data_IF_414438185122
#
_entry.id   IF_414438185122
#
_cell.length_a   1.000
_cell.length_b   1.000
_cell.length_c   1.000
_cell.angle_alpha   90.00
_cell.angle_beta   90.00
_cell.angle_gamma   90.00
#
_symmetry.space_group_name_H-M   'P 1'
#
loop_
_entity.id
_entity.type
_entity.pdbx_description
1 polymer ?
#
# COMPACT_ATOMS: atom_id res chain seq x y z
N UNK A 1 21.09 21.76 -5.83
CA UNK A 1 19.73 21.42 -6.47
C UNK A 1 19.76 20.20 -5.21
N UNK A 2 18.13 20.67 -4.23
CA UNK A 2 18.11 19.04 -3.52
C UNK A 2 17.54 18.51 -4.14
N UNK A 3 17.58 16.70 -4.15
CA UNK A 3 17.06 15.72 -4.72
C UNK A 3 15.97 15.82 -5.13
N UNK A 4 15.07 16.43 -3.57
CA UNK A 4 13.72 16.70 -3.71
C UNK A 4 12.97 17.85 -5.11
N UNK A 5 13.97 18.84 -5.35
CA UNK A 5 13.61 19.80 -6.38
C UNK A 5 13.78 19.15 -7.61
N UNK A 6 14.72 18.73 -7.45
CA UNK A 6 15.09 17.91 -9.03
C UNK A 6 13.92 16.98 -9.31
N UNK A 7 13.52 15.91 -8.21
CA UNK A 7 12.13 15.33 -8.61
C UNK A 7 10.77 15.99 -9.05
N UNK A 8 10.70 16.94 -8.32
CA UNK A 8 9.87 18.40 -8.48
C UNK A 8 9.57 18.70 -9.87
N UNK A 9 10.97 18.79 -10.43
CA UNK A 9 11.07 19.31 -12.19
C UNK A 9 10.40 17.98 -13.05
N UNK A 10 11.32 16.81 -12.29
CA UNK A 10 11.13 15.97 -13.42
C UNK A 10 9.65 15.75 -13.61
N UNK A 11 9.05 15.73 -12.53
CA UNK A 11 7.33 15.39 -12.25
C UNK A 11 6.55 16.42 -13.10
N UNK A 12 7.07 17.66 -13.08
CA UNK A 12 6.53 18.79 -13.74
C UNK A 12 6.72 18.69 -14.98
N UNK A 13 7.74 17.97 -15.70
CA UNK A 13 8.38 17.87 -16.96
C UNK A 13 7.40 16.98 -17.43
N UNK A 14 6.93 16.14 -17.06
CA UNK A 14 6.05 14.70 -16.99
C UNK A 14 4.79 14.89 -17.10
N UNK A 15 4.01 14.23 -18.19
CA UNK A 15 2.34 14.14 -18.24
C UNK A 15 1.43 12.86 -18.48
N UNK A 16 1.04 12.51 -17.07
CA UNK A 16 0.35 11.01 -17.07
C UNK A 16 -0.84 11.62 -18.42
N UNK A 17 -1.18 10.29 -18.84
CA UNK A 17 -2.69 10.14 -19.98
C UNK A 17 -3.44 9.31 -18.96
N UNK A 18 -3.15 8.99 -17.98
CA UNK A 18 -4.26 7.95 -17.25
C UNK A 18 -4.32 8.58 -15.65
N UNK A 19 -5.56 8.34 -14.93
CA UNK A 19 -5.54 9.10 -13.86
C UNK A 19 -5.17 8.00 -12.53
N UNK A 20 -4.86 7.48 -12.62
CA UNK A 20 -4.18 6.04 -11.68
C UNK A 20 -3.36 6.51 -10.55
N UNK A 21 -3.64 6.31 -9.16
CA UNK A 21 -2.75 6.00 -7.78
C UNK A 21 -1.74 5.91 -7.78
N UNK A 22 -1.69 4.84 -8.57
CA UNK A 22 0.14 3.92 -8.45
C UNK A 22 1.23 4.43 -9.24
N UNK A 23 0.41 4.61 -10.71
CA UNK A 23 1.17 5.59 -11.58
C UNK A 23 0.19 6.13 -11.90
N UNK A 24 0.13 7.81 -12.31
CA UNK A 24 -0.70 8.47 -12.73
C UNK A 24 -0.93 9.84 -12.28
N UNK A 25 -1.99 10.74 -12.69
CA UNK A 25 -2.19 11.79 -12.31
C UNK A 25 -2.36 11.84 -10.73
N UNK A 26 -3.40 11.17 -10.09
CA UNK A 26 -3.80 11.03 -9.04
C UNK A 26 -2.17 11.20 -8.22
N UNK A 27 -1.47 9.96 -8.58
CA UNK A 27 0.04 9.76 -8.13
C UNK A 27 0.73 11.33 -7.82
N UNK A 28 0.83 11.79 -8.81
CA UNK A 28 1.60 13.43 -9.09
C UNK A 28 0.94 14.58 -7.94
N UNK A 29 -0.24 14.65 -8.38
CA UNK A 29 -0.96 14.88 -7.25
C UNK A 29 -0.90 15.03 -5.65
N UNK A 30 -0.79 13.85 -5.22
CA UNK A 30 -0.36 13.61 -3.60
C UNK A 30 0.60 13.87 -3.27
N UNK A 31 1.55 13.92 -4.05
CA UNK A 31 3.30 14.08 -4.36
C UNK A 31 3.29 15.98 -4.21
N UNK A 32 2.33 16.47 -5.27
CA UNK A 32 2.61 17.96 -5.26
C UNK A 32 1.76 18.62 -3.95
N UNK A 33 0.91 18.22 -3.65
CA UNK A 33 0.20 18.57 -1.98
C UNK A 33 1.36 18.42 -0.95
N UNK A 34 2.30 17.56 -0.82
CA UNK A 34 3.06 17.36 0.37
C UNK A 34 4.25 18.30 0.24
N UNK A 35 4.82 18.37 -1.43
CA UNK A 35 5.95 19.19 -1.57
C UNK A 35 5.27 20.51 -1.41
N UNK A 36 4.25 20.94 -1.90
CA UNK A 36 3.87 22.79 -1.83
C UNK A 36 3.31 22.83 -0.19
N UNK A 37 2.89 21.95 0.66
CA UNK A 37 2.80 22.03 2.20
C UNK A 37 4.21 22.36 2.16
N UNK A 38 5.15 21.66 2.04
CA UNK A 38 6.66 21.93 2.56
C UNK A 38 7.09 22.97 2.00
N UNK A 39 7.02 23.36 0.77
CA UNK A 39 7.20 24.66 0.19
C UNK A 39 6.36 25.49 -0.35
N UNK A 40 5.80 26.20 0.23
CA UNK A 40 4.44 26.92 -0.56
C UNK A 40 4.95 27.76 -1.35
N UNK A 41 6.03 28.48 -1.46
CA UNK A 41 6.61 29.70 -2.28
C UNK A 41 7.23 29.04 -3.33
N UNK A 42 7.09 28.15 -3.65
CA UNK A 42 7.38 27.41 -5.06
C UNK A 42 6.09 27.13 -5.65
N UNK A 43 4.85 26.79 -5.51
CA UNK A 43 4.07 27.16 -6.14
C UNK A 43 3.84 28.32 -7.32
N UNK A 44 4.24 28.01 -8.50
CA UNK A 44 3.58 28.55 -9.87
C UNK A 44 2.86 28.37 -10.63
N UNK A 45 2.44 29.49 -11.52
CA UNK A 45 1.43 29.02 -12.94
C UNK A 45 1.74 27.81 -13.41
N UNK A 46 3.37 27.45 -13.77
CA UNK A 46 3.73 25.81 -14.25
C UNK A 46 2.86 24.82 -13.31
N UNK A 47 2.87 24.87 -12.20
CA UNK A 47 2.53 23.59 -10.98
C UNK A 47 0.76 23.88 -11.17
N UNK A 48 0.33 24.93 -11.18
CA UNK A 48 -0.95 25.39 -11.17
C UNK A 48 -1.91 24.60 -12.49
N UNK A 49 -1.24 24.82 -13.65
CA UNK A 49 -1.98 24.59 -14.69
C UNK A 49 -1.33 23.06 -15.25
N UNK A 50 -0.17 22.54 -14.54
CA UNK A 50 -0.71 20.95 -14.66
C UNK A 50 -1.43 20.24 -13.51
N UNK A 51 -1.82 20.44 -12.41
CA UNK A 51 -2.86 20.37 -11.55
C UNK A 51 -4.14 20.65 -11.68
N UNK A 52 -4.49 21.88 -12.33
CA UNK A 52 -5.68 21.97 -13.12
C UNK A 52 -6.30 20.73 -14.57
N UNK A 53 -4.82 20.25 -15.47
CA UNK A 53 -5.03 19.36 -16.33
C UNK A 53 -5.13 18.08 -15.35
N UNK A 54 -4.47 17.85 -14.67
CA UNK A 54 -4.95 16.48 -14.24
C UNK A 54 -6.20 16.82 -13.66
N UNK A 55 -7.05 17.86 -12.68
CA UNK A 55 -8.12 17.72 -12.28
C UNK A 55 -9.32 16.80 -13.22
N UNK A 56 -9.07 18.09 -14.87
CA UNK A 56 -9.73 18.09 -16.04
C UNK A 56 -9.59 16.27 -16.79
N UNK A 57 -8.50 16.00 -16.71
CA UNK A 57 -8.41 14.24 -16.79
C UNK A 57 -8.94 13.57 -16.25
N UNK A 58 -9.32 13.73 -14.40
CA UNK A 58 -9.77 12.82 -13.66
C UNK A 58 -11.25 12.98 -14.28
N UNK A 59 -12.05 14.21 -14.35
CA UNK A 59 -13.26 14.28 -14.40
C UNK A 59 -13.30 13.85 -15.75
N UNK A 60 -13.14 14.06 -16.89
CA UNK A 60 -13.26 13.35 -18.50
C UNK A 60 -12.98 11.74 -17.99
N UNK A 61 -12.34 11.50 -17.09
CA UNK A 61 -11.99 9.69 -17.22
C UNK A 61 -13.26 9.14 -16.48
N UNK A 62 -13.84 10.08 -15.80
CA UNK A 62 -15.17 9.27 -14.70
C UNK A 62 -15.98 9.85 -15.15
N UNK A 63 -16.55 11.01 -16.17
CA UNK A 63 -17.85 11.09 -17.18
C UNK A 63 -17.60 9.67 -18.10
N UNK A 64 -16.72 9.19 -18.50
CA UNK A 64 -16.97 7.92 -19.55
C UNK A 64 -17.07 6.53 -19.25
N UNK A 65 -18.15 5.65 -20.35
CA UNK A 65 -19.20 4.67 -20.17
C UNK A 65 -18.30 3.71 -19.34
N UNK A 66 -16.89 3.85 -19.36
CA UNK A 66 -16.29 2.38 -19.34
C UNK A 66 -14.89 3.28 -18.65
N UNK A 67 -15.48 2.88 -16.72
CA UNK A 67 -14.55 3.47 -16.00
C UNK A 67 -13.44 1.99 -15.37
N UNK A 68 -12.59 1.82 -15.26
CA UNK A 68 -11.64 0.70 -14.29
C UNK A 68 -12.09 1.29 -13.20
N UNK A 69 -12.30 0.25 -11.90
CA UNK A 69 -13.20 0.30 -10.74
C UNK A 69 -11.58 0.08 -9.62
N UNK A 70 -10.43 0.00 -10.35
CA UNK A 70 -8.99 -0.74 -9.45
C UNK A 70 -8.83 0.44 -8.55
N UNK A 71 -8.02 -0.12 -7.78
CA UNK A 71 -7.15 0.89 -7.11
C UNK A 71 -6.07 1.48 -7.34
N UNK A 72 -5.67 0.52 -7.95
CA UNK A 72 -3.89 0.86 -8.66
C UNK A 72 -4.11 1.91 -9.56
N UNK A 73 -5.57 1.88 -10.64
CA UNK A 73 -5.48 2.63 -12.04
C UNK A 73 -6.29 3.41 -12.04
N UNK A 74 -7.91 2.98 -11.68
CA UNK A 74 -9.12 3.42 -11.44
C UNK A 74 -9.47 4.36 -10.40
N UNK A 75 -10.97 4.01 -10.34
CA UNK A 75 -12.22 4.90 -9.39
C UNK A 75 -11.68 4.47 -8.32
N UNK A 76 -11.44 3.58 -7.39
CA UNK A 76 -10.90 3.29 -6.04
C UNK A 76 -9.37 3.71 -5.64
N UNK A 77 -9.06 4.40 -6.54
CA UNK A 77 -7.46 5.15 -6.61
C UNK A 77 -8.00 6.50 -6.55
N UNK A 78 -9.16 6.96 -7.46
CA UNK A 78 -9.26 8.19 -7.66
C UNK A 78 -9.81 8.62 -5.83
N UNK A 79 -10.91 8.01 -5.71
CA UNK A 79 -11.60 8.01 -4.43
C UNK A 79 -10.79 8.48 -2.74
N UNK A 80 -9.66 7.21 -3.40
CA UNK A 80 -8.84 7.50 -2.21
C UNK A 80 -7.61 8.68 -2.06
N UNK A 81 -7.74 9.14 -3.03
CA UNK A 81 -6.85 10.26 -3.59
C UNK A 81 -7.82 11.38 -3.24
N UNK A 82 -9.30 11.39 -3.67
CA UNK A 82 -10.24 12.55 -3.32
C UNK A 82 -10.14 12.84 -1.58
N UNK A 83 -10.42 11.52 -0.85
CA UNK A 83 -10.34 11.90 0.46
C UNK A 83 -8.86 12.55 1.07
N UNK A 84 -8.16 11.71 0.55
CA UNK A 84 -6.76 12.08 0.99
C UNK A 84 -6.56 13.46 1.08
N UNK A 85 -6.71 14.12 -0.09
CA UNK A 85 -6.84 15.48 -0.68
C UNK A 85 -7.36 16.42 -0.13
N UNK A 86 -8.85 16.54 0.22
CA UNK A 86 -10.15 16.66 0.63
C UNK A 86 -9.44 18.24 1.22
N UNK A 87 -9.04 18.26 2.08
CA UNK A 87 -8.14 19.59 2.93
C UNK A 87 -7.04 20.18 2.27
N UNK A 88 -6.74 19.65 1.00
CA UNK A 88 -5.68 20.36 0.27
C UNK A 88 -5.90 21.31 -0.58
N UNK A 89 -5.33 22.64 0.04
CA UNK A 89 -5.10 24.11 -0.60
C UNK A 89 -5.00 23.90 -2.39
N UNK A 90 -4.01 23.00 -2.81
CA UNK A 90 -3.72 23.11 -3.96
C UNK A 90 -3.91 22.19 -4.98
N UNK A 91 -4.93 20.69 -4.47
CA UNK A 91 -4.61 19.29 -4.88
C UNK A 91 -6.39 18.95 -4.75
N UNK A 92 -6.97 19.62 -4.19
CA UNK A 92 -8.24 18.95 -3.88
C UNK A 92 -9.20 18.67 -4.61
N UNK A 93 -9.85 17.93 -4.99
CA UNK A 93 -10.55 17.39 -6.06
C UNK A 93 -12.20 17.27 -5.60
N UNK A 94 -12.66 18.76 -5.30
CA UNK A 94 -14.03 18.88 -5.15
C UNK A 94 -14.80 19.31 -6.08
N UNK A 95 -14.51 18.45 -7.27
CA UNK A 95 -16.05 18.08 -8.15
C UNK A 95 -16.32 16.35 -7.66
N UNK A 96 -15.79 16.36 -6.51
CA UNK A 96 -16.23 14.70 -6.85
C UNK A 96 -17.28 14.04 -5.57
N UNK A 97 -18.31 14.36 -6.09
CA UNK A 97 -19.89 13.44 -5.04
C UNK A 97 -19.82 12.33 -5.39
N UNK A 98 -19.32 11.57 -4.11
CA UNK A 98 -19.62 10.04 -3.87
C UNK A 98 -20.55 9.43 -3.01
N UNK A 99 -21.00 10.17 -2.42
CA UNK A 99 -22.48 9.41 -1.48
C UNK A 99 -22.93 8.19 -2.10
N UNK A 100 -23.25 7.97 -3.31
CA UNK A 100 -23.58 6.88 -3.98
C UNK A 100 -22.79 5.48 -4.23
N UNK A 101 -21.41 5.63 -4.47
CA UNK A 101 -20.21 4.66 -5.18
C UNK A 101 -20.11 3.64 -4.09
N UNK A 102 -20.01 4.23 -2.61
CA UNK A 102 -19.96 3.14 -1.44
C UNK A 102 -20.60 1.42 -1.97
N UNK A 103 -21.78 1.76 -2.03
CA UNK A 103 -22.64 0.75 -2.79
C UNK A 103 -22.09 -0.26 -3.19
N UNK A 104 -22.54 0.52 -4.58
CA UNK A 104 -21.80 0.03 -6.20
C UNK A 104 -20.09 -0.93 -5.89
N UNK A 105 -19.27 -0.38 -5.48
CA UNK A 105 -18.14 -0.85 -4.81
C UNK A 105 -18.19 -1.78 -3.78
N UNK A 106 -19.19 -1.83 -3.16
CA UNK A 106 -19.43 -3.26 -2.70
C UNK A 106 -19.62 -4.69 -2.59
N UNK A 107 -20.80 -4.23 -4.10
CA UNK A 107 -21.69 -5.03 -4.79
C UNK A 107 -20.48 -5.49 -5.57
N UNK A 108 -19.61 -5.08 -6.36
CA UNK A 108 -18.75 -5.35 -6.90
C UNK A 108 -17.33 -6.16 -5.89
N UNK A 109 -17.19 -5.00 -5.23
CA UNK A 109 -16.13 -6.52 -4.60
C UNK A 109 -17.13 -7.67 -3.98
N UNK A 110 -18.06 -8.08 -3.81
CA UNK A 110 -18.56 -9.03 -3.38
C UNK A 110 -18.42 -10.20 -4.34
N UNK A 111 -18.83 -9.88 -5.59
CA UNK A 111 -18.59 -10.53 -7.16
C UNK A 111 -17.38 -10.63 -7.21
N UNK A 112 -15.98 -9.71 -6.89
CA UNK A 112 -14.83 -10.49 -6.73
C UNK A 112 -14.14 -10.96 -6.02
N UNK A 113 -15.24 -11.32 -4.67
CA UNK A 113 -14.59 -12.49 -3.67
C UNK A 113 -15.43 -13.87 -4.54
N UNK A 114 -16.48 -13.80 -4.74
CA UNK A 114 -16.96 -15.14 -5.41
C UNK A 114 -16.50 -15.37 -6.61
N UNK A 115 -15.49 -15.00 -7.04
CA UNK A 115 -14.41 -15.03 -8.19
C UNK A 115 -13.57 -15.48 -8.18
N UNK A 116 -13.17 -15.12 -6.34
CA UNK A 116 -12.13 -15.71 -6.23
C UNK A 116 -10.89 -14.82 -6.41
N UNK A 117 -11.01 -13.43 -6.73
CA UNK A 117 -10.04 -12.38 -7.33
C UNK A 117 -10.28 -11.18 -5.96
N UNK A 118 -9.19 -11.95 -4.98
CA UNK A 118 -8.94 -11.05 -3.54
C UNK A 118 -7.92 -9.98 -4.23
N UNK A 119 -7.44 -9.91 -5.33
CA UNK A 119 -6.31 -9.21 -5.47
C UNK A 119 -6.74 -7.43 -4.51
N UNK A 120 -4.85 -6.86 -3.75
CA UNK A 120 -5.00 -5.14 -3.33
C UNK A 120 -5.00 -4.63 -4.00
N UNK A 121 -4.81 -4.73 -5.32
CA UNK A 121 -4.60 -3.56 -6.31
C UNK A 121 -6.08 -3.86 -7.55
N UNK A 122 -6.12 -5.00 -7.70
CA UNK A 122 -7.06 -5.34 -9.25
C UNK A 122 -8.47 -6.24 -8.88
N UNK A 123 -8.51 -6.04 -7.32
CA UNK A 123 -9.53 -7.04 -7.08
C UNK A 123 -10.31 -6.47 -6.00
N UNK A 124 -11.21 -7.25 -5.04
CA UNK A 124 -11.70 -6.78 -4.16
C UNK A 124 -11.58 -6.14 -3.05
N UNK A 125 -9.90 -6.55 -3.02
CA UNK A 125 -9.69 -5.56 -1.77
C UNK A 125 -9.34 -3.96 -2.64
N UNK A 126 -8.87 -3.92 -3.30
CA UNK A 126 -8.42 -2.98 -3.89
C UNK A 126 -10.14 -1.89 -3.91
N UNK A 127 -11.12 -2.21 -4.64
CA UNK A 127 -12.85 -1.74 -4.70
C UNK A 127 -13.02 -1.00 -2.93
N UNK A 128 -12.53 -1.41 -1.69
CA UNK A 128 -12.63 -1.28 -0.52
C UNK A 128 -11.80 -0.41 -0.25
N UNK A 129 -10.62 -0.23 -0.48
CA UNK A 129 -9.53 0.69 0.24
C UNK A 129 -9.87 1.86 0.42
N UNK A 130 -10.84 2.44 -0.36
CA UNK A 130 -11.41 4.13 0.24
C UNK A 130 -11.86 4.00 1.33
N UNK A 131 -12.64 3.26 1.87
CA UNK A 131 -13.40 2.99 2.99
C UNK A 131 -13.32 2.17 4.76
N UNK A 132 -11.33 1.82 4.12
CA UNK A 132 -10.51 1.06 5.31
C UNK A 132 -9.87 2.46 5.53
N UNK A 133 -9.44 3.40 5.39
CA UNK A 133 -8.63 4.35 5.73
C UNK A 133 -9.41 5.46 6.49
N UNK A 134 -8.70 6.30 7.99
CA UNK A 134 -9.71 7.26 8.58
C UNK A 134 -10.46 8.42 7.83
N UNK A 135 -10.69 8.40 6.58
CA UNK A 135 -11.84 9.58 6.30
C UNK A 135 -13.07 9.16 5.70
N UNK A 136 -13.15 7.19 5.14
CA UNK A 136 -14.62 6.96 4.99
C UNK A 136 -14.41 5.51 5.84
N UNK A 137 -15.71 5.02 6.46
CA UNK A 137 -15.66 4.16 7.33
C UNK A 137 -16.94 3.30 6.44
N UNK A 138 -16.21 2.08 6.32
CA UNK A 138 -17.39 1.03 5.88
C UNK A 138 -17.68 0.71 6.42
N UNK A 139 -18.15 0.90 7.70
CA UNK A 139 -19.69 0.47 8.38
C UNK A 139 -20.82 1.58 8.75
N UNK A 140 -20.14 2.51 7.44
CA UNK A 140 -21.42 3.21 7.27
C UNK A 140 -22.00 2.87 5.74
N UNK A 141 -21.54 2.29 5.23
CA UNK A 141 -21.99 1.64 3.69
C UNK A 141 -23.03 0.31 4.21
N UNK A 142 -23.84 0.01 3.27
CA UNK A 142 -25.13 -0.46 3.46
C UNK A 142 -24.84 -1.68 4.49
N UNK A 143 -25.65 -2.55 5.49
CA UNK A 143 -25.13 -3.13 6.52
C UNK A 143 -25.83 -4.86 5.80
N UNK A 144 -26.46 -5.02 4.91
CA UNK A 144 -26.65 -6.39 4.75
C UNK A 144 -25.46 -6.46 3.79
N UNK A 145 -25.70 -5.41 2.44
CA UNK A 145 -24.37 -5.96 1.87
C UNK A 145 -22.85 -6.06 2.26
N UNK A 146 -22.52 -5.43 3.63
CA UNK A 146 -21.53 -5.71 4.77
C UNK A 146 -21.57 -7.04 5.11
N UNK A 147 -22.95 -7.53 5.66
CA UNK A 147 -23.15 -8.70 5.97
C UNK A 147 -22.44 -10.04 5.28
N UNK A 148 -23.23 -9.35 4.26
CA UNK A 148 -23.03 -10.67 2.48
C UNK A 148 -21.48 -10.69 2.46
N UNK A 149 -20.86 -9.73 2.26
CA UNK A 149 -19.31 -9.42 2.09
C UNK A 149 -18.53 -10.49 3.08
N UNK A 150 -18.96 -9.87 4.48
CA UNK A 150 -18.26 -10.24 5.72
C UNK A 150 -17.90 -12.33 5.04
N UNK A 151 -19.88 -12.27 5.32
CA UNK A 151 -19.80 -14.16 5.06
C UNK A 151 -19.65 -14.57 3.87
N UNK A 152 -19.02 -14.11 2.58
CA UNK A 152 -18.21 -14.52 1.49
C UNK A 152 -16.86 -14.57 1.90
N UNK A 153 -16.21 -13.25 2.39
CA UNK A 153 -14.26 -13.53 3.13
C UNK A 153 -14.76 -14.62 3.47
N UNK A 154 -15.67 -15.38 4.49
CA UNK A 154 -15.47 -16.57 5.83
C UNK A 154 -15.62 -17.75 5.12
N UNK A 155 -16.45 -18.01 3.67
CA UNK A 155 -16.86 -18.66 3.68
C UNK A 155 -15.72 -19.23 2.19
N UNK A 156 -14.99 -18.00 1.77
CA UNK A 156 -14.12 -18.70 0.62
C UNK A 156 -12.54 -18.63 1.45
N UNK A 157 -12.41 -19.08 3.16
CA UNK A 157 -11.17 -18.83 3.34
C UNK A 157 -11.12 -20.90 3.47
N UNK A 158 -10.05 -21.53 2.63
CA UNK A 158 -9.36 -23.00 3.19
C UNK A 158 -8.48 -23.15 4.18
N UNK A 159 -8.13 -24.31 4.10
CA UNK A 159 -6.94 -24.73 4.93
C UNK A 159 -5.36 -23.48 4.76
N UNK A 160 -5.29 -23.50 2.99
CA UNK A 160 -4.47 -22.00 2.93
C UNK A 160 -4.24 -21.21 2.89
N UNK A 161 -5.97 -20.25 3.24
CA UNK A 161 -6.29 -18.93 3.57
C UNK A 161 -7.10 -18.83 2.41
N UNK A 162 -6.73 -17.47 1.76
CA UNK A 162 -7.78 -17.29 0.13
C UNK A 162 -6.65 -17.16 -0.57
N UNK A 163 -6.85 -17.91 -1.75
CA UNK A 163 -6.34 -18.25 -3.31
C UNK A 163 -6.73 -17.74 -4.03
N UNK A 164 -6.69 -17.41 -4.84
CA UNK A 164 -6.83 -16.88 -6.12
C UNK A 164 -7.45 -17.76 -7.28
N UNK A 165 -8.11 -17.85 -7.82
CA UNK A 165 -8.43 -19.04 -8.59
C UNK A 165 -7.54 -20.15 -9.57
N UNK A 166 -6.09 -19.15 -10.31
CA UNK A 166 -5.02 -19.55 -10.56
C UNK A 166 -3.72 -20.33 -9.16
N UNK A 167 -4.11 -19.64 -8.31
CA UNK A 167 -3.65 -19.89 -6.77
C UNK A 167 -3.74 -21.20 -6.88
N UNK A 168 -4.88 -21.54 -6.48
CA UNK A 168 -6.09 -22.60 -6.07
C UNK A 168 -5.34 -24.08 -6.64
N UNK A 169 -5.55 -23.72 -8.44
CA UNK A 169 -5.08 -24.45 -9.39
C UNK A 169 -3.86 -25.16 -9.11
N UNK A 170 -2.78 -24.35 -8.55
CA UNK A 170 -1.65 -24.82 -8.06
C UNK A 170 -1.07 -25.25 -7.07
N UNK A 171 -1.97 -24.61 -6.33
CA UNK A 171 -2.15 -25.04 -4.44
C UNK A 171 -1.18 -24.02 -4.03
N UNK A 172 -0.60 -22.77 -4.33
CA UNK A 172 0.21 -21.81 -3.96
C UNK A 172 -1.09 -21.09 -3.50
N UNK A 173 -0.32 -20.64 -1.50
CA UNK A 173 -0.97 -19.44 -0.93
C UNK A 173 0.46 -18.42 -0.59
N UNK A 174 -0.16 -16.87 -1.15
CA UNK A 174 0.78 -16.15 -1.31
C UNK A 174 0.47 -15.34 -0.28
N UNK A 175 1.88 -15.15 0.63
CA UNK A 175 1.88 -14.13 1.69
C UNK A 175 2.34 -12.58 1.62
N UNK A 176 2.41 -12.26 0.69
CA UNK A 176 2.65 -11.04 0.11
C UNK A 176 1.34 -10.12 0.66
N UNK A 177 1.23 -8.46 0.78
CA UNK A 177 0.32 -7.66 0.87
C UNK A 177 -0.48 -7.23 -0.43
N UNK A 178 0.33 -7.53 -1.60
CA UNK A 178 -0.59 -6.86 -2.63
C UNK A 178 -1.20 -8.07 -2.97
N UNK A 179 -0.74 -9.35 -3.28
CA UNK A 179 -1.70 -10.48 -4.54
C UNK A 179 -1.51 -11.32 -3.32
N UNK A 180 -1.48 -11.20 -1.51
CA UNK A 180 -1.89 -12.40 -0.97
C UNK A 180 -3.18 -12.19 -0.10
N UNK A 181 -3.63 -13.06 0.90
CA UNK A 181 -4.23 -12.83 1.77
C UNK A 181 -4.68 -12.35 2.79
N UNK A 182 -3.61 -11.74 3.46
CA UNK A 182 -3.45 -10.64 4.49
C UNK A 182 -4.53 -9.56 4.40
N UNK A 183 -4.29 -8.90 3.16
CA UNK A 183 -5.47 -7.69 3.21
C UNK A 183 -7.02 -8.36 3.28
N UNK A 184 -7.44 -9.58 2.98
CA UNK A 184 -8.61 -10.02 3.87
C UNK A 184 -8.85 -10.08 5.20
N UNK A 185 -8.13 -10.68 5.78
CA UNK A 185 -7.90 -10.73 7.15
C UNK A 185 -8.14 -9.20 7.95
N UNK A 186 -7.51 -8.24 7.42
CA UNK A 186 -7.41 -6.72 7.52
C UNK A 186 -8.15 -6.08 7.13
N UNK A 187 -9.32 -6.81 6.12
CA UNK A 187 -10.52 -6.26 5.97
C UNK A 187 -12.13 -6.64 6.66
N UNK A 188 -11.93 -8.19 6.88
CA UNK A 188 -12.59 -8.67 8.04
C UNK A 188 -12.17 -7.88 9.70
N UNK A 189 -11.13 -7.44 10.06
CA UNK A 189 -10.90 -6.64 11.18
C UNK A 189 -11.41 -5.35 11.09
N UNK A 190 -11.17 -4.61 10.14
CA UNK A 190 -12.40 -3.47 10.18
C UNK A 190 -13.73 -3.77 9.89
N UNK A 191 -14.12 -4.31 9.45
CA UNK A 191 -15.97 -5.03 9.59
C UNK A 191 -16.44 -5.68 10.89
N UNK A 192 -14.95 -5.73 11.77
CA UNK A 192 -15.61 -6.53 13.45
C UNK A 192 -16.45 -5.92 13.81
N UNK A 193 -17.70 -6.59 14.55
CA UNK A 193 -18.79 -5.87 15.31
C UNK A 193 -19.37 -7.05 16.41
N UNK A 194 -18.72 -7.96 16.20
CA UNK A 194 -19.04 -9.25 17.22
C UNK A 194 -17.70 -9.87 17.84
N UNK A 195 -18.46 -10.31 18.76
CA UNK A 195 -17.37 -11.38 19.36
C UNK A 195 -17.03 -12.95 18.78
N UNK A 196 -17.55 -13.29 17.38
CA UNK A 196 -17.51 -14.30 16.72
C UNK A 196 -16.86 -13.52 15.48
N UNK A 197 -16.83 -12.91 15.23
CA UNK A 197 -15.38 -12.34 13.80
C UNK A 197 -14.52 -12.42 14.82
N UNK A 198 -14.36 -11.33 15.73
CA UNK A 198 -13.37 -11.58 16.74
C UNK A 198 -12.34 -12.60 17.01
N UNK A 199 -13.22 -13.96 17.48
CA UNK A 199 -13.02 -15.24 17.59
C UNK A 199 -12.74 -15.69 15.94
N UNK A 200 -12.81 -15.39 15.35
CA UNK A 200 -12.82 -15.79 13.62
C UNK A 200 -10.96 -16.02 13.58
N UNK A 201 -11.15 -14.01 13.52
CA UNK A 201 -9.78 -13.34 13.03
C UNK A 201 -8.88 -13.83 14.03
N UNK A 202 -8.87 -13.99 15.23
CA UNK A 202 -8.07 -14.56 16.00
C UNK A 202 -7.89 -16.40 16.22
N UNK A 203 -8.68 -16.87 15.53
CA UNK A 203 -8.10 -18.53 15.10
C UNK A 203 -7.52 -18.16 13.37
N UNK A 204 -7.58 -17.23 13.21
CA UNK A 204 -7.13 -17.30 11.57
C UNK A 204 -5.60 -16.26 11.59
N UNK A 205 -6.03 -15.85 12.63
CA UNK A 205 -4.29 -15.25 12.66
C UNK A 205 -3.07 -16.00 13.30
N UNK A 206 -3.60 -17.02 14.52
CA UNK A 206 -3.39 -18.03 15.36
C UNK A 206 -2.62 -19.01 14.33
N UNK A 207 -3.69 -19.08 13.43
CA UNK A 207 -3.22 -20.54 12.12
C UNK A 207 -2.34 -20.31 11.46
N UNK A 208 -2.43 -18.63 10.93
CA UNK A 208 -1.47 -18.03 10.41
C UNK A 208 0.06 -17.71 11.43
N UNK A 209 0.20 -18.04 12.68
CA UNK A 209 1.51 -17.32 12.99
C UNK A 209 1.77 -19.07 13.54
N UNK A 210 1.34 -19.87 12.68
CA UNK A 210 2.17 -21.30 12.87
C UNK A 210 3.08 -21.59 11.76
N UNK A 211 2.94 -20.44 10.60
CA UNK A 211 3.90 -20.75 9.47
C UNK A 211 5.07 -19.62 10.19
N UNK A 212 5.11 -19.34 11.19
CA UNK A 212 6.57 -18.16 11.06
C UNK A 212 7.83 -19.59 11.83
N UNK A 213 9.08 -18.98 11.80
CA UNK A 213 9.81 -19.74 11.68
C UNK A 213 11.03 -18.80 11.82
N UNK A 214 11.40 -18.93 13.45
CA UNK A 214 12.46 -17.88 14.41
C UNK A 214 14.30 -18.51 13.93
N UNK A 215 14.10 -19.95 13.71
CA UNK A 215 15.59 -20.47 13.91
C UNK A 215 16.04 -20.66 12.29
N UNK A 216 17.52 -20.27 12.00
CA UNK A 216 18.00 -20.43 10.60
C UNK A 216 17.70 -20.18 9.62
N UNK A 217 16.49 -19.03 9.59
CA UNK A 217 15.88 -18.45 8.94
C UNK A 217 15.81 -16.96 8.72
N UNK A 218 16.36 -16.55 7.27
CA UNK A 218 16.22 -14.87 6.88
C UNK A 218 14.89 -14.37 7.33
N UNK A 219 13.99 -14.48 7.30
CA UNK A 219 12.67 -14.10 7.27
C UNK A 219 11.73 -15.40 7.89
N UNK A 220 11.05 -14.23 8.94
CA UNK A 220 10.00 -15.13 9.59
C UNK A 220 8.56 -16.14 8.82
N UNK A 221 8.27 -14.97 7.96
CA UNK A 221 7.17 -15.91 6.88
C UNK A 221 7.56 -16.38 5.50
N UNK A 222 7.65 -17.42 5.04
CA UNK A 222 7.65 -17.61 3.67
C UNK A 222 6.66 -16.72 2.99
N UNK A 223 7.78 -16.45 1.62
CA UNK A 223 6.65 -15.15 0.47
C UNK A 223 5.61 -16.15 -0.28
N UNK A 224 5.27 -17.41 -0.42
CA UNK A 224 4.32 -17.95 -0.90
C UNK A 224 4.64 -19.19 -0.55
N UNK A 225 3.84 -20.29 -0.09
CA UNK A 225 3.45 -21.58 0.14
C UNK A 225 3.27 -22.31 -0.84
N UNK A 226 3.73 -23.65 -1.38
CA UNK A 226 3.65 -24.48 -2.45
C UNK A 226 3.25 -25.60 -1.71
N UNK A 227 2.18 -26.13 -1.78
CA UNK A 227 1.33 -27.42 -1.57
C UNK A 227 1.61 -27.29 0.17
N UNK A 228 2.79 -27.57 0.99
CA UNK A 228 2.35 -27.78 1.98
C UNK A 228 3.90 -26.86 3.12
N UNK A 229 3.39 -26.61 3.90
CA UNK A 229 4.37 -25.86 4.76
C UNK A 229 6.18 -26.28 5.06
N UNK A 230 6.39 -28.10 4.66
CA UNK A 230 7.30 -28.55 5.29
C UNK A 230 8.47 -27.85 3.66
N UNK A 231 7.65 -27.42 2.64
CA UNK A 231 8.66 -27.23 1.22
C UNK A 231 8.44 -25.23 0.82
N UNK A 232 8.27 -25.03 2.48
CA UNK A 232 8.25 -23.14 2.09
C UNK A 232 9.94 -23.22 2.25
N UNK A 233 10.00 -21.60 1.27
CA UNK A 233 11.19 -21.00 1.71
C UNK A 233 11.31 -19.80 1.88
N UNK A 234 11.73 -19.87 3.25
CA UNK A 234 11.94 -18.57 4.57
C UNK A 234 13.31 -17.45 4.25
N UNK A 235 13.07 -17.19 2.80
CA UNK A 235 14.14 -16.09 2.25
C UNK A 235 13.48 -15.43 1.50
N UNK A 236 12.79 -13.93 2.31
CA UNK A 236 11.70 -13.12 0.94
C UNK A 236 12.72 -11.83 0.83
N UNK A 237 12.87 -11.10 0.27
CA UNK A 237 12.99 -9.42 0.08
C UNK A 237 12.54 -8.87 1.16
N UNK A 238 13.57 -7.66 1.77
CA UNK A 238 13.03 -6.88 2.27
C UNK A 238 12.09 -5.48 2.02
N UNK A 239 10.66 -5.43 1.62
CA UNK A 239 9.75 -5.17 1.10
C UNK A 239 8.25 -4.44 1.78
N UNK A 240 7.43 -4.13 1.30
CA UNK A 240 6.46 -3.65 2.07
C UNK A 240 5.28 -4.97 1.20
N UNK A 241 5.70 -4.75 -0.21
CA UNK A 241 4.51 -6.17 -0.96
C UNK A 241 4.41 -7.43 -0.63
N UNK A 242 6.14 -7.98 0.04
CA UNK A 242 6.26 -9.47 0.27
C UNK A 242 7.42 -9.26 1.45
N UNK A 243 7.17 -10.19 2.51
CA UNK A 243 7.83 -10.65 3.33
C UNK A 243 7.43 -10.00 4.52
N UNK A 244 8.64 -10.01 5.60
CA UNK A 244 7.96 -9.68 7.18
C UNK A 244 7.74 -8.44 7.44
N UNK A 245 8.41 -7.13 6.70
CA UNK A 245 8.01 -6.25 6.63
C UNK A 245 6.66 -5.40 6.60
N UNK A 246 6.00 -5.46 5.95
CA UNK A 246 4.62 -5.96 5.24
C UNK A 246 3.90 -6.40 5.75
N UNK A 247 4.08 -7.59 6.16
CA UNK A 247 3.43 -8.63 7.01
C UNK A 247 3.18 -7.93 8.78
N UNK A 248 4.05 -7.37 8.93
CA UNK A 248 3.94 -6.91 10.85
C UNK A 248 3.65 -5.69 10.60
N UNK A 249 3.31 -5.01 9.20
CA UNK A 249 2.53 -3.44 9.16
C UNK A 249 1.48 -3.82 9.36
N UNK A 250 0.54 -5.18 8.78
CA UNK A 250 -1.09 -5.66 8.98
C UNK A 250 -1.10 -6.30 10.24
N UNK A 251 -0.42 -7.31 10.44
CA UNK A 251 -0.56 -7.61 11.57
C UNK A 251 -0.74 -6.76 13.17
N UNK A 252 0.21 -5.41 13.23
CA UNK A 252 -0.14 -4.49 13.82
C UNK A 252 -1.64 -3.70 13.70
N UNK A 253 -1.67 -3.48 12.61
CA UNK A 253 -3.11 -3.30 12.49
C UNK A 253 -4.38 -3.81 13.02
N UNK A 254 -4.40 -5.33 12.55
CA UNK A 254 -5.40 -6.10 12.85
C UNK A 254 -5.55 -6.42 14.38
N UNK A 255 -4.50 -6.40 15.14
CA UNK A 255 -4.22 -6.34 16.81
C UNK A 255 -4.77 -4.87 16.98
N UNK A 256 -4.24 -4.01 16.94
CA UNK A 256 -5.18 -2.65 17.16
C UNK A 256 -6.75 -2.47 16.92
N UNK A 257 -6.89 -2.99 15.32
CA UNK A 257 -8.62 -3.27 15.57
C UNK A 257 -9.66 -3.79 16.53
N UNK A 258 -8.78 -5.26 16.67
CA UNK A 258 -9.52 -6.28 17.30
C UNK A 258 -9.13 -6.21 18.64
N UNK A 259 -8.30 -5.00 19.30
CA UNK A 259 -7.98 -4.24 20.77
C UNK A 259 -6.78 -5.65 21.34
N UNK A 260 -6.48 -6.83 20.48
CA UNK A 260 -5.22 -7.61 20.64
C UNK A 260 -4.03 -7.39 21.29
N UNK A 261 -3.52 -6.60 22.51
CA UNK A 261 -2.15 -6.14 22.61
C UNK A 261 -1.10 -6.98 22.28
N UNK A 262 -1.23 -8.58 22.73
CA UNK A 262 -0.35 -9.76 22.60
C UNK A 262 0.09 -9.52 20.95
N UNK A 263 -1.13 -9.86 19.84
CA UNK A 263 -0.76 -9.52 18.58
C UNK A 263 0.02 -8.31 18.35
N UNK A 264 -0.45 -6.99 18.24
CA UNK A 264 0.39 -6.15 18.33
C UNK A 264 1.75 -6.26 19.01
N UNK A 265 1.92 -6.43 20.11
CA UNK A 265 3.19 -6.86 20.71
C UNK A 265 4.21 -8.13 19.47
N UNK A 266 3.60 -8.96 19.46
CA UNK A 266 4.08 -9.72 18.25
C UNK A 266 4.43 -9.15 16.94
N UNK A 267 3.66 -8.41 16.23
CA UNK A 267 3.76 -7.62 15.42
C UNK A 267 5.11 -7.00 14.90
N UNK A 268 5.33 -6.40 16.06
CA UNK A 268 6.39 -5.15 16.62
C UNK A 268 7.78 -5.90 17.04
N UNK A 269 7.71 -7.26 17.27
CA UNK A 269 9.03 -8.14 17.35
C UNK A 269 9.65 -8.49 15.94
N UNK A 270 8.86 -9.13 15.41
CA UNK A 270 8.72 -9.50 13.77
C UNK A 270 9.05 -8.23 13.17
N UNK A 271 8.94 -6.86 13.06
CA UNK A 271 8.97 -5.74 12.51
C UNK A 271 10.54 -5.36 13.40
N UNK A 272 11.10 -5.40 14.43
CA UNK A 272 12.31 -5.23 15.10
C UNK A 272 13.18 -6.13 14.36
N UNK A 273 12.99 -7.58 14.14
CA UNK A 273 13.80 -8.76 13.73
C UNK A 273 14.34 -8.09 12.44
N UNK A 274 13.22 -7.20 11.43
CA UNK A 274 13.74 -6.96 9.92
C UNK A 274 14.55 -5.55 10.07
N UNK A 275 14.64 -4.72 10.84
CA UNK A 275 15.72 -3.69 11.27
C UNK A 275 17.13 -4.22 10.97
N UNK A 276 17.59 -5.63 11.49
CA UNK A 276 18.61 -5.88 11.09
C UNK A 276 19.10 -6.13 9.96
N UNK A 277 18.22 -6.21 8.65
CA UNK A 277 18.75 -6.69 7.58
C UNK A 277 19.18 -5.13 6.84
N UNK A 278 20.04 -5.20 6.45
CA UNK A 278 21.21 -4.30 5.64
C UNK A 278 20.98 -4.90 3.92
N UNK A 279 21.65 -3.77 3.21
CA UNK A 279 21.32 -3.58 2.24
C UNK A 279 22.26 -4.13 1.43
N UNK A 280 23.69 -4.46 1.49
CA UNK A 280 24.92 -5.39 1.32
C UNK A 280 24.40 -6.87 1.40
N UNK A 281 23.21 -7.00 2.25
CA UNK A 281 23.25 -8.55 2.86
C UNK A 281 22.16 -9.10 1.86
N UNK A 282 21.39 -9.93 3.11
CA UNK A 282 20.22 -10.65 2.24
C UNK A 282 19.03 -9.70 1.79
N UNK A 283 19.17 -8.42 1.70
CA UNK A 283 17.49 -7.37 1.92
C UNK A 283 17.33 -7.66 0.02
N UNK A 284 17.60 -8.02 -0.38
CA UNK A 284 17.29 -7.97 -1.82
C UNK A 284 16.55 -7.00 -2.57
N UNK A 285 16.84 -5.63 -2.01
CA UNK A 285 16.60 -4.75 -2.13
C UNK A 285 17.46 -3.57 -3.95
N UNK A 286 17.00 -3.21 -4.67
CA UNK A 286 17.65 -2.57 -6.09
C UNK A 286 17.75 -1.41 -6.70
N UNK A 287 16.25 -0.72 -5.98
CA UNK A 287 16.00 0.37 -6.24
C UNK A 287 15.23 1.16 -5.16
N UNK A 288 14.83 2.01 -5.33
CA UNK A 288 14.56 3.54 -4.63
C UNK A 288 12.74 3.64 -4.49
N UNK A 289 11.64 2.39 -5.58
CA UNK A 289 10.44 2.37 -5.39
C UNK A 289 10.29 2.38 -3.70
N UNK A 290 8.48 2.71 -3.61
CA UNK A 290 8.08 2.55 -2.34
C UNK A 290 7.73 1.37 -2.34
N UNK A 291 7.26 0.13 -3.00
CA UNK A 291 6.66 -1.47 -3.52
C UNK A 291 7.52 -1.90 -2.98
N UNK A 292 8.92 -2.16 -3.03
CA UNK A 292 9.79 -3.16 -2.76
C UNK A 292 11.50 -2.27 -2.65
N UNK A 293 11.32 -1.38 -2.97
CA UNK A 293 12.48 -0.41 -2.79
C UNK A 293 12.89 0.38 -1.32
N UNK A 294 13.95 0.85 -1.55
CA UNK A 294 14.62 1.76 0.18
C UNK A 294 13.67 2.84 1.08
N UNK A 295 12.85 3.34 -0.47
CA UNK A 295 11.74 4.24 -0.14
C UNK A 295 10.86 4.16 1.01
N UNK A 296 10.10 2.72 0.42
CA UNK A 296 8.98 2.48 1.10
C UNK A 296 9.90 1.36 2.49
N UNK A 297 10.77 1.12 2.15
CA UNK A 297 11.48 0.47 3.80
C UNK A 297 11.39 1.72 5.07
N UNK A 298 12.17 2.49 4.66
CA UNK A 298 12.29 3.61 5.11
C UNK A 298 11.13 4.30 5.33
N UNK A 299 9.93 4.72 5.07
CA UNK A 299 8.32 4.57 5.30
C UNK A 299 7.97 4.27 6.47
N UNK A 300 8.19 2.78 6.25
CA UNK A 300 7.96 2.29 7.05
C UNK A 300 8.08 2.07 8.64
N UNK A 301 9.47 2.12 8.58
CA UNK A 301 10.51 2.53 10.14
C UNK A 301 10.30 3.49 10.99
N UNK A 302 9.87 5.00 9.67
CA UNK A 302 9.83 6.08 10.27
C UNK A 302 8.26 6.40 10.55
N UNK A 303 7.36 5.33 10.28
CA UNK A 303 5.76 5.63 10.80
C UNK A 303 6.19 4.71 11.91
N UNK A 304 6.67 3.50 12.56
CA UNK A 304 6.84 3.08 13.53
C UNK A 304 7.59 3.73 14.40
N UNK A 305 8.67 4.52 14.09
CA UNK A 305 9.01 4.96 15.36
C UNK A 305 7.91 6.26 15.75
N UNK A 306 7.59 7.50 14.67
CA UNK A 306 6.26 7.94 15.07
C UNK A 306 5.16 7.62 16.49
N UNK A 307 5.24 6.06 15.94
CA UNK A 307 3.74 5.48 17.02
C UNK A 307 4.40 5.27 18.23
N UNK A 308 5.51 4.61 18.27
CA UNK A 308 6.49 3.91 19.05
C UNK A 308 7.01 4.15 19.97
N UNK A 309 8.04 5.25 19.46
CA UNK A 309 9.54 6.04 20.05
C UNK A 309 10.12 5.43 20.05
N UNK A 310 10.19 4.51 19.58
CA UNK A 310 11.44 2.83 19.80
C UNK A 310 12.71 3.50 18.26
N UNK A 311 13.82 3.74 18.94
CA UNK A 311 14.94 4.33 18.33
C UNK A 311 15.48 3.61 17.34
N UNK A 312 15.04 2.51 17.88
CA UNK A 312 15.72 1.19 16.35
C UNK A 312 15.46 1.67 15.24
N UNK A 313 13.57 1.51 15.33
CA UNK A 313 13.09 2.32 13.85
C UNK A 313 13.55 3.40 13.86
N UNK A 314 13.75 4.39 14.23
CA UNK A 314 14.57 5.70 13.72
C UNK A 314 16.02 5.58 12.66
N UNK A 315 16.59 4.83 13.49
CA UNK A 315 17.74 4.08 13.52
C UNK A 315 18.00 3.31 11.78
N UNK A 316 16.94 2.63 11.56
CA UNK A 316 16.54 1.83 10.99
C UNK A 316 15.99 2.55 9.41
N UNK A 317 15.05 3.45 9.57
CA UNK A 317 14.21 4.25 8.78
C UNK A 317 15.18 5.40 8.32
N UNK A 318 16.51 5.90 9.21
CA UNK A 318 17.49 6.78 8.50
C UNK A 318 18.62 5.86 7.43
N UNK A 319 18.89 4.71 7.93
CA UNK A 319 19.60 4.33 6.94
C UNK A 319 18.79 3.85 6.32
N UNK A 320 17.87 3.37 5.58
CA UNK A 320 17.19 3.19 4.56
C UNK A 320 17.19 4.44 3.54
N UNK A 321 16.56 5.29 4.44
CA UNK A 321 16.63 6.87 3.68
C UNK A 321 18.00 7.28 3.18
N UNK A 322 19.25 6.83 3.39
CA UNK A 322 20.31 7.22 3.34
C UNK A 322 20.63 6.08 2.17
N UNK A 323 20.49 5.01 2.17
CA UNK A 323 20.19 4.37 0.72
C UNK A 323 19.27 4.65 -0.33
N UNK A 324 18.20 5.37 -0.13
CA UNK A 324 17.25 6.01 -1.12
C UNK A 324 18.10 7.11 -1.75
N UNK A 325 18.54 7.85 -0.79
CA UNK A 325 19.16 9.27 -1.33
C UNK A 325 20.70 8.62 -2.42
N UNK A 326 21.49 7.49 -2.00
CA UNK A 326 22.29 6.84 -2.77
C UNK A 326 21.71 6.76 -4.20
N UNK A 327 20.82 5.77 -4.94
CA UNK A 327 20.33 5.75 -6.06
C UNK A 327 19.97 7.17 -6.94
N UNK A 328 20.08 7.91 -6.22
CA UNK A 328 19.89 9.23 -6.72
C UNK A 328 20.83 9.42 -8.09
N UNK A 329 20.37 9.74 -9.56
CA UNK A 329 21.47 10.14 -10.09
C UNK A 329 21.36 11.56 -10.76
N UNK A 330 22.54 12.55 -10.29
CA UNK A 330 22.26 14.02 -10.42
C UNK A 330 22.30 14.50 -11.78
N UNK A 331 22.98 13.81 -12.81
CA UNK A 331 22.99 14.36 -14.20
C UNK A 331 22.27 13.60 -15.41
N UNK A 332 21.17 13.00 -14.45
CA UNK A 332 20.48 12.73 -15.49
C UNK A 332 18.77 13.23 -15.56
N UNK A 333 18.53 14.32 -16.34
CA UNK A 333 17.69 15.21 -16.73
C UNK A 333 16.12 14.28 -16.53
N UNK A 334 16.11 13.54 -17.33
CA UNK A 334 14.84 12.64 -17.52
C UNK A 334 14.11 12.14 -16.20
N UNK A 335 14.83 11.61 -15.61
CA UNK A 335 15.08 10.89 -14.18
C UNK A 335 15.22 10.33 -13.66
N UNK A 336 15.57 11.12 -12.39
CA UNK A 336 16.82 11.69 -11.01
C UNK A 336 16.73 9.92 -10.01
N UNK A 337 15.88 9.07 -10.25
CA UNK A 337 15.74 7.84 -9.70
C UNK A 337 15.35 6.65 -11.21
N UNK A 338 15.79 5.71 -10.93
CA UNK A 338 15.53 4.41 -12.06
C UNK A 338 14.78 3.40 -10.33
N UNK A 339 13.34 2.97 -11.78
CA UNK A 339 12.86 1.68 -11.23
C UNK A 339 13.53 0.34 -11.94
N UNK A 340 13.64 -0.62 -11.19
CA UNK A 340 14.25 -2.02 -11.38
C UNK A 340 12.99 -2.96 -11.98
N UNK A 341 12.46 -2.55 -13.47
CA UNK A 341 11.47 -3.87 -13.96
C UNK A 341 11.96 -4.63 -14.46
N UNK A 342 12.02 -6.08 -13.86
CA UNK A 342 12.37 -6.91 -14.16
C UNK A 342 13.85 -7.11 -14.64
N UNK A 343 14.43 -6.99 -15.58
CA UNK A 343 16.04 -6.72 -16.22
C UNK A 343 16.76 -5.85 -16.51
N UNK A 344 16.06 -4.51 -16.34
CA UNK A 344 15.69 -3.53 -16.86
C UNK A 344 15.64 -2.30 -16.08
N UNK A 345 16.51 -1.33 -15.98
CA UNK A 345 15.99 0.06 -15.09
C UNK A 345 14.91 0.76 -16.57
N UNK A 346 14.08 1.27 -15.95
CA UNK A 346 12.99 2.23 -16.38
C UNK A 346 12.32 3.43 -15.88
N UNK A 347 12.08 4.24 -16.24
CA UNK A 347 11.38 5.50 -15.35
C UNK A 347 10.38 5.49 -15.35
N UNK A 348 9.86 5.77 -14.13
CA UNK A 348 8.46 5.63 -13.34
C UNK A 348 8.33 7.19 -12.33
N UNK A 349 7.45 7.75 -12.87
CA UNK A 349 6.87 8.84 -12.22
C UNK A 349 5.83 8.87 -10.70
N UNK A 350 5.12 7.69 -10.84
CA UNK A 350 3.91 7.13 -9.63
C UNK A 350 4.31 7.33 -8.53
N UNK A 351 3.26 6.59 -7.72
CA UNK A 351 3.45 6.61 -6.31
C UNK A 351 4.59 5.31 -6.18
N UNK A 352 3.63 4.13 -6.38
CA UNK A 352 4.12 2.77 -6.18
C UNK A 352 5.63 2.26 -6.47
N UNK A 353 6.15 2.75 -7.55
CA UNK A 353 7.57 2.51 -8.08
C UNK A 353 8.10 4.05 -8.46
N UNK A 354 7.46 4.85 -8.55
CA UNK A 354 8.58 6.13 -9.54
C UNK A 354 8.90 7.09 -8.89
N UNK A 355 8.73 8.47 -9.10
CA UNK A 355 9.20 10.04 -8.57
C UNK A 355 8.29 10.22 -7.50
N UNK A 356 7.42 9.85 -7.82
CA UNK A 356 6.36 10.50 -6.60
C UNK A 356 6.47 9.65 -5.35
N UNK A 357 6.65 8.43 -5.21
CA UNK A 357 6.70 7.91 -4.15
C UNK A 357 7.70 8.38 -3.36
N UNK A 358 9.07 7.76 -4.15
CA UNK A 358 10.21 8.52 -3.79
C UNK A 358 10.58 9.73 -2.92
N UNK A 359 9.41 11.07 -3.60
CA UNK A 359 9.75 12.08 -3.24
C UNK A 359 8.61 12.45 -1.89
N UNK A 360 7.76 11.37 -1.69
CA UNK A 360 6.89 11.28 -0.30
C UNK A 360 7.70 10.69 0.58
N UNK A 361 8.97 9.56 0.23
CA UNK A 361 9.76 9.20 1.63
C UNK A 361 10.74 10.26 1.47
N UNK A 362 11.18 11.17 1.22
CA UNK A 362 11.88 12.24 1.58
C UNK A 362 11.70 13.30 2.11
N UNK A 363 10.25 13.68 1.63
CA UNK A 363 9.42 14.87 2.87
C UNK A 363 9.30 14.80 3.94
N UNK A 364 9.04 15.87 5.30
CA UNK A 364 9.04 15.35 6.58
C UNK A 364 7.41 14.13 6.89
N UNK A 365 6.48 14.82 6.20
CA UNK A 365 5.47 13.69 6.58
C UNK A 365 5.13 12.76 5.95
N UNK A 366 4.37 11.54 6.97
CA UNK A 366 4.51 10.12 6.19
C UNK A 366 2.82 9.78 6.07
N UNK A 367 2.26 10.98 6.35
CA UNK A 367 0.76 10.14 6.63
C UNK A 367 0.39 9.65 4.86
N UNK A 368 0.57 10.12 3.89
CA UNK A 368 0.50 9.56 2.90
C UNK A 368 0.11 7.86 2.78
N UNK A 369 1.39 7.54 3.72
CA UNK A 369 1.88 5.63 3.76
C UNK A 369 0.55 5.24 3.86
N UNK A 370 -0.62 5.82 4.83
CA UNK A 370 -1.83 4.93 4.93
C UNK A 370 -2.46 4.38 3.54
N UNK A 371 -2.33 5.00 2.37
CA UNK A 371 -2.15 4.67 0.87
C UNK A 371 -2.02 3.47 0.45
N UNK A 372 -1.16 2.88 1.48
CA UNK A 372 -0.48 1.69 1.30
C UNK A 372 -1.17 0.31 3.06
N UNK A 373 -1.74 1.29 3.85
CA UNK A 373 -1.74 0.35 4.95
C UNK A 373 -0.48 0.17 5.90
N UNK A 374 0.38 1.33 6.36
CA UNK A 374 0.99 1.41 6.97
C UNK A 374 1.24 1.87 8.03
N UNK A 375 0.42 3.16 8.23
CA UNK A 375 0.22 3.53 9.26
C UNK A 375 -1.23 3.49 9.86
#
# INVERSE_FOLDING_TARGET
MSILHHLYKNILNHEHQHIGLMNGACSELIFLHHYFSTYPELYDQVAEKKIAKYRDLIFDDIENERIDLSYASGLAGVLSSSYYLENSQWCALDFLDFEDIGNVMLEQAIEEFENDNFDFFYGGNGLLMPFLNNQADIRKLDKDLLHTLKETIVRKKTDLFWQSSKNREDNISNFGISHGFLPNLFLLACMADSDKDISFIKKTVSEFLTYASEEGTESVFPSVIEGSKENSKYASRLAWCYGDLGIACILYKIGVLIKDINLQNKALQILSKTTLRKHDDSSKVTDASVCHGSAGISSIYHSFYDKTGNIMFKEAGDYWQGITQSYYSPDDQECCFLYKSADEYVYNMGLLEGLAGIGLSLLPKKDWSCLFLIQ
#
